data_IF_241316942818
#
_entry.id   IF_241316942818
#
_cell.length_a   1.000
_cell.length_b   1.000
_cell.length_c   1.000
_cell.angle_alpha   90.00
_cell.angle_beta   90.00
_cell.angle_gamma   90.00
#
_symmetry.space_group_name_H-M   'P 1'
#
loop_
_entity.id
_entity.type
_entity.pdbx_description
1 polymer ?
#
# COMPACT_ATOMS: atom_id res chain seq x y z
N UNK A 1 12.37 22.15 39.13
CA UNK A 1 11.50 21.14 37.98
C UNK A 1 11.70 19.92 38.10
N UNK A 2 10.45 18.90 38.65
CA UNK A 2 10.60 17.19 38.26
C UNK A 2 10.52 17.47 37.31
N UNK A 3 11.50 16.45 36.73
CA UNK A 3 11.32 15.74 35.75
C UNK A 3 9.72 14.91 35.09
N UNK A 4 9.57 15.32 34.61
CA UNK A 4 7.78 14.84 33.99
C UNK A 4 8.47 13.73 33.61
N UNK A 5 9.09 12.29 34.10
CA UNK A 5 9.28 11.09 33.50
C UNK A 5 7.94 10.52 32.51
N UNK A 6 7.93 10.88 31.03
CA UNK A 6 6.81 10.67 30.73
C UNK A 6 7.60 9.23 30.06
N UNK A 7 6.16 8.22 30.58
CA UNK A 7 6.60 7.10 30.24
C UNK A 7 6.61 7.03 28.34
N UNK A 8 7.34 5.67 28.22
CA UNK A 8 7.46 5.75 26.22
C UNK A 8 6.39 5.66 26.03
N UNK A 9 6.28 6.14 25.08
CA UNK A 9 5.13 5.66 23.97
C UNK A 9 5.01 3.86 23.45
N UNK A 10 4.06 3.50 23.68
CA UNK A 10 4.14 2.46 23.30
C UNK A 10 3.12 2.41 21.70
N UNK A 11 3.95 1.71 20.38
CA UNK A 11 4.00 1.65 19.03
C UNK A 11 3.17 0.16 18.61
N UNK A 12 2.69 -0.47 18.06
CA UNK A 12 1.72 -1.71 17.82
C UNK A 12 2.36 -2.31 16.52
N UNK A 13 2.88 -2.75 16.29
CA UNK A 13 3.54 -3.35 14.96
C UNK A 13 4.64 -2.15 13.99
N UNK A 14 5.37 -2.82 13.75
CA UNK A 14 6.78 -2.56 13.03
C UNK A 14 6.62 -2.23 11.42
N UNK A 15 5.25 -2.45 11.06
CA UNK A 15 5.01 -2.26 9.75
C UNK A 15 5.22 -0.57 8.80
N UNK A 16 4.77 -0.55 7.59
CA UNK A 16 5.37 1.18 7.41
C UNK A 16 4.71 2.41 8.25
N UNK A 17 3.20 2.35 8.82
CA UNK A 17 2.54 2.60 9.60
C UNK A 17 3.21 3.15 11.08
N UNK A 18 3.68 2.19 11.61
CA UNK A 18 4.63 1.71 12.86
C UNK A 18 5.57 2.39 13.04
N UNK A 19 6.91 2.14 11.73
CA UNK A 19 7.86 3.03 11.59
C UNK A 19 7.95 4.02 11.75
N UNK A 20 6.89 4.11 10.72
CA UNK A 20 7.05 6.28 10.36
C UNK A 20 6.56 6.42 12.16
N UNK A 21 5.58 6.59 12.75
CA UNK A 21 5.23 6.68 13.68
C UNK A 21 6.41 6.42 14.73
N UNK A 22 6.71 5.49 15.29
CA UNK A 22 8.09 5.56 16.31
C UNK A 22 9.29 6.69 15.67
N UNK A 23 9.63 6.63 14.14
CA UNK A 23 10.43 7.37 13.91
C UNK A 23 10.25 9.11 14.06
N UNK A 24 8.85 9.80 13.91
CA UNK A 24 8.09 11.06 14.46
C UNK A 24 8.15 11.34 15.98
N UNK A 25 7.99 10.11 16.69
CA UNK A 25 8.08 10.53 17.97
C UNK A 25 9.53 10.15 18.49
N UNK A 26 10.31 9.42 17.74
CA UNK A 26 11.51 9.96 18.12
C UNK A 26 12.43 11.32 17.55
N UNK A 27 12.52 11.35 16.71
CA UNK A 27 12.65 13.05 16.29
C UNK A 27 12.03 14.15 17.30
N UNK A 28 11.08 14.35 17.64
CA UNK A 28 10.68 14.77 18.73
C UNK A 28 11.32 14.51 20.27
N UNK A 29 12.04 13.80 20.58
CA UNK A 29 12.82 13.27 21.73
C UNK A 29 12.33 12.50 22.53
N UNK A 30 10.81 12.21 22.01
CA UNK A 30 10.03 10.79 22.69
C UNK A 30 10.78 9.35 22.91
N UNK A 31 10.85 8.76 24.17
CA UNK A 31 10.90 7.72 24.03
C UNK A 31 9.85 6.56 23.17
N UNK A 32 10.49 5.71 22.70
CA UNK A 32 9.28 4.26 22.14
C UNK A 32 9.78 3.22 22.32
N UNK A 33 8.79 2.79 22.49
CA UNK A 33 8.52 1.22 23.11
C UNK A 33 7.89 0.77 21.28
N UNK A 34 8.91 0.01 20.61
CA UNK A 34 8.09 -0.42 19.43
C UNK A 34 7.97 -2.08 19.61
N UNK A 35 6.35 -2.53 19.74
CA UNK A 35 6.31 -3.60 19.49
C UNK A 35 5.82 -4.09 17.92
N UNK A 36 6.48 -5.57 17.82
CA UNK A 36 6.74 -6.55 16.34
C UNK A 36 6.71 -8.13 16.94
N UNK A 37 5.79 -8.73 16.17
CA UNK A 37 5.93 -9.56 16.70
C UNK A 37 6.80 -10.71 16.22
N UNK A 38 7.03 -10.26 14.51
CA UNK A 38 7.93 -11.09 13.76
C UNK A 38 9.54 -11.18 14.84
N UNK A 39 10.89 -11.82 14.72
CA UNK A 39 10.24 -13.12 13.88
C UNK A 39 9.36 -14.38 14.72
N UNK A 40 9.11 -14.08 15.84
CA UNK A 40 8.05 -15.08 16.81
C UNK A 40 7.41 -15.41 15.84
N UNK A 41 6.08 -14.96 15.50
CA UNK A 41 5.06 -15.17 14.86
C UNK A 41 4.76 -14.18 13.44
N UNK A 42 4.55 -14.88 12.50
CA UNK A 42 4.19 -14.36 11.02
C UNK A 42 2.81 -14.09 10.47
N UNK A 43 2.29 -13.05 10.23
CA UNK A 43 1.14 -13.63 9.40
C UNK A 43 1.01 -14.36 7.89
N UNK A 44 0.15 -14.17 7.46
CA UNK A 44 -0.55 -15.24 6.87
C UNK A 44 0.64 -14.79 4.99
N UNK A 45 0.55 -13.58 5.06
CA UNK A 45 1.04 -12.51 3.89
C UNK A 45 2.53 -12.61 4.03
N UNK A 46 3.01 -12.15 5.23
CA UNK A 46 4.52 -11.70 5.95
C UNK A 46 5.54 -12.78 5.79
N UNK A 47 6.42 -12.68 5.23
CA UNK A 47 7.62 -13.88 4.84
C UNK A 47 8.97 -13.25 5.33
N UNK A 48 8.72 -12.11 5.52
CA UNK A 48 10.22 -11.56 5.83
C UNK A 48 10.38 -10.89 7.35
N UNK A 49 11.31 -10.98 7.73
CA UNK A 49 11.27 -10.80 9.20
C UNK A 49 11.73 -9.49 9.62
N UNK A 50 12.43 -8.73 8.54
CA UNK A 50 12.03 -7.07 8.53
C UNK A 50 11.05 -6.37 8.62
N UNK A 51 11.35 -4.90 8.77
CA UNK A 51 10.37 -4.09 9.51
C UNK A 51 9.97 -3.73 7.70
N UNK A 52 8.73 -2.74 7.38
CA UNK A 52 8.00 -2.16 7.00
C UNK A 52 8.13 -3.18 5.85
N UNK A 53 7.86 -4.39 5.75
CA UNK A 53 7.53 -5.48 4.48
C UNK A 53 6.51 -5.11 3.63
N UNK A 54 6.88 -5.16 2.28
CA UNK A 54 5.75 -4.71 1.11
C UNK A 54 5.91 -6.28 0.59
N UNK A 55 4.05 -6.06 0.99
CA UNK A 55 3.71 -8.02 0.59
C UNK A 55 2.92 -7.76 -0.79
N UNK A 56 2.46 -6.99 -0.55
CA UNK A 56 1.43 -7.70 -2.33
C UNK A 56 2.30 -6.83 -3.62
N UNK A 57 3.37 -5.74 -3.27
CA UNK A 57 3.69 -4.95 -4.83
C UNK A 57 5.10 -4.70 -4.08
N UNK A 58 6.23 -4.32 -4.91
CA UNK A 58 7.51 -3.43 -4.92
C UNK A 58 7.25 -2.06 -5.28
N UNK A 59 6.17 -1.92 -5.38
CA UNK A 59 5.56 -0.13 -6.41
C UNK A 59 5.01 0.62 -5.40
N UNK A 60 5.63 1.85 -4.99
CA UNK A 60 5.12 2.85 -4.03
C UNK A 60 4.41 3.91 -4.97
N UNK A 61 3.50 3.33 -6.14
CA UNK A 61 2.91 4.13 -7.21
C UNK A 61 3.83 4.68 -8.00
N UNK A 62 2.72 5.84 -8.43
CA UNK A 62 3.31 6.80 -9.59
C UNK A 62 4.14 8.35 -8.77
N UNK A 63 5.58 8.20 -9.12
CA UNK A 63 6.57 9.55 -8.72
C UNK A 63 6.24 10.56 -8.42
N UNK A 64 5.88 10.97 -10.13
CA UNK A 64 5.16 12.30 -10.41
C UNK A 64 4.39 13.24 -9.66
N UNK A 65 4.75 15.01 -9.42
CA UNK A 65 3.95 15.70 -9.11
C UNK A 65 2.82 16.09 -8.90
N UNK A 66 2.37 15.86 -9.89
CA UNK A 66 1.29 16.43 -10.82
C UNK A 66 0.03 14.45 -11.04
N UNK A 67 0.69 14.00 -9.66
CA UNK A 67 -0.23 12.88 -9.05
C UNK A 67 -0.40 12.38 -7.96
N UNK A 68 -1.64 11.97 -7.56
CA UNK A 68 -1.89 12.18 -6.40
C UNK A 68 -0.88 11.23 -5.29
N UNK A 69 0.08 10.23 -5.89
CA UNK A 69 0.86 9.49 -5.07
C UNK A 69 1.87 10.25 -5.35
N UNK A 70 2.80 10.90 -6.07
CA UNK A 70 3.56 11.90 -6.18
C UNK A 70 3.63 12.83 -5.21
N UNK A 71 2.34 13.70 -5.07
CA UNK A 71 1.91 15.01 -4.32
C UNK A 71 1.87 13.97 -2.89
N UNK A 72 1.66 12.66 -2.34
CA UNK A 72 1.39 12.73 -1.11
C UNK A 72 3.11 12.58 -0.72
N UNK A 73 3.64 11.61 -1.49
CA UNK A 73 5.45 10.98 -0.97
C UNK A 73 5.98 12.56 -1.05
N UNK A 74 6.03 13.79 -1.99
CA UNK A 74 6.34 15.13 -1.56
C UNK A 74 6.25 15.67 -0.25
N UNK A 75 4.85 15.54 0.05
CA UNK A 75 4.49 15.82 1.64
C UNK A 75 4.98 14.76 2.36
N UNK A 76 5.09 13.42 2.51
CA UNK A 76 5.50 12.81 3.34
C UNK A 76 7.54 13.04 3.48
N UNK A 77 8.14 13.51 2.22
CA UNK A 77 9.41 13.66 2.14
C UNK A 77 9.54 15.31 2.85
N UNK A 78 8.89 16.03 2.95
CA UNK A 78 8.87 17.42 3.77
C UNK A 78 8.57 17.45 5.26
N UNK A 79 7.77 16.15 5.52
CA UNK A 79 8.17 15.83 7.19
C UNK A 79 9.13 14.85 7.53
N UNK A 80 9.72 14.57 6.81
CA UNK A 80 11.04 13.67 7.14
C UNK A 80 10.98 12.34 7.38
N UNK A 81 9.85 11.54 6.35
CA UNK A 81 9.85 10.33 6.58
C UNK A 81 11.14 9.26 6.53
N UNK A 82 11.04 8.68 6.85
CA UNK A 82 12.34 7.39 6.96
C UNK A 82 11.84 6.47 6.02
N UNK A 83 10.54 6.11 5.45
CA UNK A 83 10.52 5.36 4.38
C UNK A 83 10.47 5.72 2.92
N UNK A 84 10.29 6.93 2.96
CA UNK A 84 11.17 7.58 1.88
C UNK A 84 11.99 8.05 1.01
N UNK A 85 12.86 7.92 2.71
CA UNK A 85 14.27 8.21 2.80
C UNK A 85 15.42 6.59 2.24
N UNK A 86 14.71 5.66 2.61
CA UNK A 86 15.16 4.36 2.06
C UNK A 86 14.50 4.16 1.04
N UNK A 87 13.13 4.29 0.85
CA UNK A 87 12.87 3.67 -0.53
C UNK A 87 13.83 4.82 -2.12
N UNK A 88 14.03 5.46 -1.33
CA UNK A 88 15.14 6.01 -2.50
C UNK A 88 16.23 6.14 -2.53
N UNK A 89 17.12 4.87 -1.78
CA UNK A 89 18.11 4.51 -1.56
C UNK A 89 18.35 3.16 -2.35
N UNK A 90 16.87 3.03 -2.27
CA UNK A 90 16.46 1.09 -2.84
C UNK A 90 15.81 1.26 -4.10
N UNK A 91 16.02 2.00 -4.62
CA UNK A 91 14.83 2.35 -6.05
C UNK A 91 15.62 1.41 -6.85
N UNK A 92 14.37 0.81 -7.74
CA UNK A 92 14.57 -0.09 -8.66
C UNK A 92 14.12 0.34 -10.34
N UNK A 93 14.12 0.19 -11.01
CA UNK A 93 13.81 0.78 -12.87
C UNK A 93 12.34 0.34 -13.13
N UNK A 94 11.29 1.54 -12.38
CA UNK A 94 9.55 1.05 -12.85
C UNK A 94 9.31 2.54 -13.46
N UNK A 95 9.95 2.56 -14.11
CA UNK A 95 9.23 3.64 -15.49
C UNK A 95 8.65 4.82 -14.49
N UNK A 96 7.28 5.44 -14.82
CA UNK A 96 6.62 6.61 -13.79
C UNK A 96 6.62 6.31 -12.49
N UNK A 97 6.66 4.84 -12.13
CA UNK A 97 6.58 4.54 -10.72
C UNK A 97 8.17 4.90 -9.57
N UNK A 98 7.56 4.94 -8.51
CA UNK A 98 8.39 4.68 -7.35
C UNK A 98 8.62 2.94 -7.35
N UNK A 99 9.16 1.91 -7.15
CA UNK A 99 9.20 0.88 -6.85
C UNK A 99 10.91 0.52 -6.68
N UNK A 100 11.09 -0.42 -5.25
CA UNK A 100 11.99 -0.51 -4.79
C UNK A 100 12.60 -1.79 -5.09
N UNK A 101 13.60 -2.34 -4.54
CA UNK A 101 14.58 -3.57 -3.87
C UNK A 101 13.22 -4.15 -2.33
N UNK A 102 12.61 -5.01 -2.46
CA UNK A 102 12.07 -5.08 -1.12
C UNK A 102 12.60 -5.24 -0.34
N UNK A 103 13.66 -6.50 0.10
CA UNK A 103 14.54 -7.07 0.87
C UNK A 103 15.36 -5.78 1.21
N UNK A 104 16.07 -5.33 0.55
CA UNK A 104 17.12 -3.99 0.63
C UNK A 104 16.22 -2.51 1.64
N UNK A 105 14.70 -2.08 0.43
CA UNK A 105 14.29 -1.35 1.60
C UNK A 105 13.63 -2.02 3.36
N UNK A 106 13.38 -3.11 2.94
CA UNK A 106 12.85 -3.49 4.44
C UNK A 106 14.35 -3.25 5.37
N UNK A 107 15.21 -4.26 4.90
CA UNK A 107 16.71 -4.03 5.62
C UNK A 107 17.03 -2.72 6.12
N UNK A 108 16.92 -1.94 5.32
CA UNK A 108 17.18 -0.12 5.57
C UNK A 108 16.58 0.25 6.67
N UNK A 109 15.08 -0.06 6.53
CA UNK A 109 14.43 0.92 7.36
C UNK A 109 14.43 0.01 8.73
N UNK A 110 14.63 -1.23 9.05
CA UNK A 110 15.15 -2.13 10.03
C UNK A 110 15.87 -1.11 10.43
N UNK A 111 17.51 -1.10 10.09
CA UNK A 111 18.71 -0.69 10.21
C UNK A 111 18.21 0.52 10.88
N UNK A 112 18.13 1.60 10.66
CA UNK A 112 17.28 3.30 10.90
C UNK A 112 16.61 2.92 12.17
N UNK A 113 15.74 2.16 12.17
CA UNK A 113 14.61 2.11 13.49
C UNK A 113 15.60 1.28 14.57
N UNK A 114 16.61 0.86 14.49
CA UNK A 114 16.55 -0.37 15.83
C UNK A 114 18.17 0.52 16.14
N UNK A 115 19.01 1.42 15.14
CA UNK A 115 19.79 2.29 15.44
C UNK A 115 19.41 3.69 16.30
N UNK A 116 18.25 3.99 16.33
CA UNK A 116 17.47 5.16 16.74
C UNK A 116 17.31 4.83 18.24
N UNK A 117 18.45 5.48 19.01
CA UNK A 117 18.21 5.78 20.13
C UNK A 117 17.24 5.76 21.52
N UNK A 118 16.16 6.75 20.65
CA UNK A 118 14.80 6.58 21.38
C UNK A 118 13.98 5.73 21.04
N UNK A 119 14.59 4.80 20.23
CA UNK A 119 13.28 3.17 20.14
C UNK A 119 13.77 2.40 20.76
N UNK A 120 13.23 1.45 21.47
CA UNK A 120 13.37 0.27 22.24
C UNK A 120 12.27 -0.68 21.22
N UNK A 121 13.07 -1.24 20.48
CA UNK A 121 12.66 -2.79 19.50
C UNK A 121 11.49 -4.15 20.68
N UNK A 122 10.63 -4.12 21.03
CA UNK A 122 10.18 -5.39 21.62
C UNK A 122 9.62 -6.33 20.36
N UNK A 123 10.17 -7.69 20.54
CA UNK A 123 9.78 -8.67 19.57
C UNK A 123 9.16 -9.53 20.31
N UNK A 124 7.53 -8.48 20.50
CA UNK A 124 6.55 -9.39 20.99
C UNK A 124 5.38 -9.65 20.37
N UNK A 125 4.36 -10.20 20.73
CA UNK A 125 3.12 -10.04 20.42
C UNK A 125 2.14 -9.11 21.43
N UNK A 126 1.84 -8.53 21.12
CA UNK A 126 0.67 -7.72 21.94
C UNK A 126 -0.33 -8.50 21.49
N UNK A 127 -1.43 -8.84 22.14
CA UNK A 127 -2.76 -8.77 22.46
C UNK A 127 -3.52 -8.67 23.04
N UNK A 128 -3.55 -7.13 24.02
CA UNK A 128 -4.30 -6.72 24.50
C UNK A 128 -4.14 -5.01 24.68
N UNK A 129 -4.93 -4.05 24.37
CA UNK A 129 -4.45 -2.80 23.76
C UNK A 129 -3.50 -2.37 25.60
N UNK A 130 -3.21 -1.76 25.39
CA UNK A 130 -1.94 -1.55 26.36
C UNK A 130 -2.50 -0.27 26.93
N UNK A 131 -2.38 0.05 28.20
CA UNK A 131 -2.67 1.33 29.16
C UNK A 131 -1.26 2.21 28.73
N UNK A 132 -1.61 3.72 28.62
CA UNK A 132 -1.27 5.12 28.03
C UNK A 132 -1.42 5.06 26.72
N UNK A 133 0.09 6.00 26.66
CA UNK A 133 -0.13 6.25 25.19
C UNK A 133 0.38 5.44 23.89
N UNK A 134 -0.24 5.04 23.39
CA UNK A 134 -0.30 3.68 22.32
C UNK A 134 -0.67 4.44 21.36
N UNK A 135 0.07 4.12 19.88
CA UNK A 135 -0.16 3.84 18.37
C UNK A 135 -0.56 2.31 18.01
N UNK A 136 -1.60 2.32 17.64
CA UNK A 136 -2.02 0.81 17.05
C UNK A 136 -1.97 1.25 15.60
N UNK A 137 -0.73 0.05 14.66
CA UNK A 137 -0.18 0.41 13.69
C UNK A 137 0.13 -0.98 13.13
N UNK A 138 -0.82 -1.93 13.72
CA UNK A 138 -0.67 -3.54 13.06
C UNK A 138 -0.77 -4.08 11.91
N UNK A 139 -1.64 -2.50 11.03
CA UNK A 139 -2.00 -2.95 9.78
C UNK A 139 -3.27 -4.04 9.44
N UNK A 140 -3.76 -4.17 8.40
CA UNK A 140 -4.54 -5.30 8.14
C UNK A 140 -4.98 -6.95 8.21
N UNK A 141 -3.55 -7.11 8.73
CA UNK A 141 -3.19 -8.43 9.23
C UNK A 141 -2.91 -8.28 10.77
N UNK A 142 -4.08 -7.70 11.64
CA UNK A 142 -3.82 -7.54 13.25
C UNK A 142 -3.98 -9.01 13.37
N UNK A 143 -3.15 -9.53 14.40
CA UNK A 143 -3.74 -10.83 15.11
C UNK A 143 -4.80 -11.07 15.93
N UNK A 144 -5.33 -12.16 15.70
CA UNK A 144 -6.87 -12.26 16.42
C UNK A 144 -7.49 -11.87 17.78
N UNK A 145 -6.27 -12.31 18.47
CA UNK A 145 -6.36 -11.65 20.18
C UNK A 145 -6.41 -10.32 19.91
N UNK A 146 -5.47 -9.42 19.44
CA UNK A 146 -5.71 -7.86 19.55
C UNK A 146 -6.16 -7.51 18.38
N UNK A 147 -7.22 -8.19 17.56
CA UNK A 147 -7.98 -7.83 16.90
C UNK A 147 -9.27 -8.22 17.77
N UNK A 148 -9.81 -9.00 18.39
CA UNK A 148 -10.68 -9.19 19.38
C UNK A 148 -10.72 -7.93 20.61
N UNK A 149 -9.35 -7.57 21.18
CA UNK A 149 -9.08 -6.32 21.99
C UNK A 149 -9.75 -5.05 21.13
N UNK A 150 -8.99 -4.94 20.13
CA UNK A 150 -9.68 -3.95 19.38
C UNK A 150 -11.08 -3.75 19.18
N UNK A 151 -11.84 -4.73 19.31
CA UNK A 151 -13.07 -4.96 18.77
C UNK A 151 -13.99 -4.26 19.94
N UNK A 152 -13.42 -4.76 20.85
CA UNK A 152 -14.05 -4.52 22.21
C UNK A 152 -14.29 -3.30 22.38
N UNK A 153 -13.55 -1.89 21.79
CA UNK A 153 -13.54 -1.00 21.53
C UNK A 153 -14.14 -0.06 20.35
N UNK A 154 -13.83 -0.76 19.39
CA UNK A 154 -14.15 0.08 18.23
C UNK A 154 -15.52 -0.39 17.87
N UNK A 155 -16.47 -1.63 17.99
CA UNK A 155 -17.20 -2.10 17.84
C UNK A 155 -17.42 -3.03 16.67
N UNK A 156 -18.00 -3.40 15.77
CA UNK A 156 -17.47 -4.39 14.46
C UNK A 156 -16.81 -3.65 13.54
N UNK A 157 -16.09 -5.04 13.57
CA UNK A 157 -15.09 -4.70 12.15
C UNK A 157 -15.77 -4.50 10.56
N UNK A 158 -15.25 -3.05 9.76
CA UNK A 158 -15.47 -3.31 8.85
C UNK A 158 -14.28 -4.82 7.53
N UNK A 159 -14.28 -4.73 6.27
CA UNK A 159 -13.06 -5.81 5.92
C UNK A 159 -13.69 -5.47 4.03
N UNK A 160 -12.48 -5.81 3.86
CA UNK A 160 -12.44 -6.26 2.22
C UNK A 160 -11.39 -7.05 2.02
N UNK A 161 -11.49 -7.70 0.94
CA UNK A 161 -10.39 -8.41 0.61
C UNK A 161 -9.06 -7.88 -0.58
N UNK A 162 -8.22 -8.25 -0.40
CA UNK A 162 -6.83 -7.87 -1.15
C UNK A 162 -6.21 -9.04 -1.77
N UNK A 163 -5.50 -9.32 -2.68
CA UNK A 163 -4.76 -10.18 -3.54
C UNK A 163 -3.32 -9.46 -3.64
N UNK A 164 -2.12 -10.58 -3.80
CA UNK A 164 -1.42 -10.33 -4.10
C UNK A 164 -0.99 -11.04 -5.47
N UNK A 165 0.40 -10.38 -6.22
CA UNK A 165 0.67 -11.16 -7.28
C UNK A 165 1.65 -11.69 -7.46
N UNK A 166 2.12 -13.04 -8.54
CA UNK A 166 2.74 -14.06 -8.69
C UNK A 166 4.16 -13.12 -8.90
N UNK A 167 5.10 -14.29 -8.57
CA UNK A 167 6.66 -13.60 -8.91
C UNK A 167 7.44 -14.68 -9.37
N UNK A 168 8.03 -14.72 -10.85
CA UNK A 168 8.71 -15.56 -11.70
C UNK A 168 10.24 -15.29 -11.21
N UNK A 169 11.43 -16.26 -11.78
CA UNK A 169 12.23 -15.98 -12.37
C UNK A 169 12.98 -15.36 -13.11
N UNK A 170 13.74 -14.31 -13.93
CA UNK A 170 14.23 -13.40 -15.12
C UNK A 170 14.22 -14.95 -15.89
N UNK A 171 15.21 -15.97 -15.58
CA UNK A 171 15.70 -16.99 -15.93
C UNK A 171 15.16 -18.13 -16.68
N UNK A 172 13.83 -18.35 -16.23
CA UNK A 172 12.74 -19.34 -16.63
C UNK A 172 11.98 -18.53 -17.99
N UNK A 173 12.23 -17.32 -17.81
CA UNK A 173 11.23 -16.48 -19.24
C UNK A 173 12.21 -16.87 -20.77
N UNK A 174 10.80 -17.29 -21.38
CA UNK A 174 11.23 -17.20 -22.74
C UNK A 174 11.87 -16.03 -23.34
N UNK A 175 12.72 -15.87 -23.04
CA UNK A 175 13.45 -14.51 -23.80
C UNK A 175 13.43 -14.09 -25.44
N UNK A 176 12.85 -15.18 -26.10
CA UNK A 176 12.44 -14.74 -27.89
C UNK A 176 11.27 -14.49 -28.08
N UNK A 177 10.20 -14.49 -26.64
CA UNK A 177 9.06 -14.81 -27.01
C UNK A 177 8.61 -13.13 -26.19
N UNK A 178 9.42 -12.14 -25.31
CA UNK A 178 9.04 -11.45 -24.61
C UNK A 178 9.95 -10.07 -25.16
N UNK A 179 9.36 -8.71 -24.96
CA UNK A 179 10.35 -8.16 -25.02
C UNK A 179 10.56 -6.65 -24.25
N UNK A 180 11.76 -5.84 -24.02
CA UNK A 180 11.65 -4.71 -22.95
C UNK A 180 11.39 -3.61 -23.74
N UNK A 181 10.43 -2.89 -22.80
CA UNK A 181 9.50 -1.61 -23.41
C UNK A 181 8.80 -0.92 -22.20
N UNK A 182 8.90 0.16 -22.03
CA UNK A 182 7.95 1.31 -21.19
C UNK A 182 7.15 1.98 -22.27
N UNK A 183 5.85 2.07 -21.57
CA UNK A 183 4.38 2.69 -22.45
C UNK A 183 4.98 3.55 -22.97
N UNK A 184 4.51 3.94 -24.23
CA UNK A 184 4.68 5.65 -24.50
C UNK A 184 6.05 6.00 -24.83
N UNK A 185 7.13 5.02 -24.76
CA UNK A 185 8.60 5.29 -24.57
C UNK A 185 8.93 6.29 -23.56
N UNK A 186 7.88 6.07 -22.18
CA UNK A 186 8.17 7.22 -21.04
C UNK A 186 9.40 6.25 -20.11
N UNK A 187 10.42 6.63 -19.84
CA UNK A 187 11.46 6.35 -19.21
C UNK A 187 12.48 5.40 -19.93
N UNK A 188 12.98 5.00 -19.12
CA UNK A 188 13.90 3.60 -19.66
C UNK A 188 13.37 2.22 -19.94
N UNK A 189 13.54 1.26 -20.92
CA UNK A 189 12.54 0.11 -20.78
C UNK A 189 12.57 -1.03 -19.82
N UNK A 190 11.86 -0.64 -18.84
CA UNK A 190 12.35 -0.56 -17.66
C UNK A 190 10.98 -2.37 -17.56
N UNK A 191 10.19 -2.81 -18.26
CA UNK A 191 9.39 -3.51 -18.11
C UNK A 191 9.51 -4.46 -18.86
N UNK A 192 9.54 -5.90 -18.67
CA UNK A 192 9.08 -7.34 -19.38
C UNK A 192 7.79 -7.05 -20.07
N UNK A 193 7.61 -7.33 -21.62
CA UNK A 193 6.36 -7.12 -22.51
C UNK A 193 6.22 -8.60 -22.44
N UNK A 194 5.56 -9.84 -21.98
CA UNK A 194 4.61 -10.74 -23.00
C UNK A 194 3.11 -10.29 -23.69
N UNK A 195 3.16 -10.24 -25.38
CA UNK A 195 2.38 -10.08 -26.15
C UNK A 195 1.65 -11.28 -26.18
N UNK A 196 0.40 -11.27 -26.39
CA UNK A 196 -0.23 -12.39 -26.92
C UNK A 196 -0.99 -11.65 -28.03
N UNK A 197 -1.48 -12.95 -29.16
CA UNK A 197 -1.98 -12.38 -30.34
C UNK A 197 -3.59 -12.63 -29.71
N UNK A 198 -4.53 -12.55 -30.87
CA UNK A 198 -5.81 -13.02 -30.41
C UNK A 198 -6.42 -14.35 -29.71
N UNK A 199 -5.82 -15.50 -30.71
CA UNK A 199 -6.11 -16.67 -30.16
C UNK A 199 -5.21 -16.65 -28.89
N UNK A 200 -4.26 -16.55 -28.45
CA UNK A 200 -3.34 -17.05 -27.10
C UNK A 200 -4.48 -15.85 -26.45
N UNK A 201 -4.71 -15.04 -26.42
CA UNK A 201 -5.44 -14.37 -25.57
C UNK A 201 -6.62 -14.57 -25.08
N UNK A 202 -7.28 -15.40 -26.28
CA UNK A 202 -9.39 -15.70 -26.08
C UNK A 202 -8.79 -17.52 -25.25
N UNK A 203 -7.47 -18.22 -25.29
CA UNK A 203 -7.25 -19.11 -24.64
C UNK A 203 -6.93 -18.71 -23.40
N UNK A 204 -5.81 -18.19 -22.79
CA UNK A 204 -5.49 -17.95 -21.52
C UNK A 204 -7.00 -17.05 -20.58
N UNK A 205 -8.06 -16.65 -21.70
CA UNK A 205 -8.95 -15.75 -21.28
C UNK A 205 -10.18 -17.06 -20.63
N UNK A 206 -10.12 -17.41 -21.32
CA UNK A 206 -11.32 -19.03 -21.31
C UNK A 206 -10.39 -19.88 -20.46
N UNK A 207 -9.32 -19.92 -20.12
CA UNK A 207 -8.74 -20.97 -19.03
C UNK A 207 -8.87 -20.41 -17.45
N UNK A 208 -9.00 -18.62 -17.86
CA UNK A 208 -8.86 -18.08 -16.13
C UNK A 208 -9.94 -17.83 -16.02
N UNK A 209 -11.11 -17.81 -16.18
CA UNK A 209 -11.90 -17.77 -15.94
C UNK A 209 -12.98 -19.19 -15.79
N UNK A 210 -12.51 -20.25 -16.01
CA UNK A 210 -13.04 -21.20 -15.56
C UNK A 210 -12.16 -21.82 -14.48
N UNK A 211 -11.23 -21.64 -14.01
CA UNK A 211 -9.97 -21.52 -12.94
C UNK A 211 -10.20 -22.33 -11.74
N UNK A 212 -10.30 -22.89 -10.97
CA UNK A 212 -10.40 -23.25 -9.54
C UNK A 212 -9.64 -22.22 -8.75
N UNK A 213 -10.57 -21.25 -7.88
CA UNK A 213 -10.29 -20.55 -6.97
C UNK A 213 -9.97 -21.12 -5.26
N UNK A 214 -9.00 -20.78 -4.88
CA UNK A 214 -8.94 -21.31 -3.47
C UNK A 214 -10.07 -21.45 -2.32
N UNK A 215 -10.24 -22.79 -1.67
CA UNK A 215 -11.43 -22.19 -1.02
C UNK A 215 -11.18 -20.78 0.34
N UNK A 216 -12.73 -19.89 0.50
CA UNK A 216 -12.65 -18.95 0.97
C UNK A 216 -12.53 -19.40 3.04
N UNK A 217 -11.89 -19.03 4.09
CA UNK A 217 -12.24 -19.90 5.17
C UNK A 217 -13.72 -19.28 5.41
N UNK A 218 -14.26 -20.00 6.60
CA UNK A 218 -15.80 -20.63 6.65
C UNK A 218 -16.04 -19.08 7.35
N UNK A 219 -15.70 -18.84 8.12
CA UNK A 219 -16.10 -17.28 8.58
C UNK A 219 -15.91 -16.16 7.47
N UNK A 220 -15.22 -16.48 6.27
CA UNK A 220 -15.77 -15.43 4.92
C UNK A 220 -17.18 -15.59 4.33
N UNK A 221 -17.71 -17.03 4.55
CA UNK A 221 -18.54 -17.62 3.85
C UNK A 221 -19.70 -17.36 4.40
N UNK A 222 -19.57 -16.65 5.68
CA UNK A 222 -21.10 -16.44 6.66
C UNK A 222 -21.52 -15.16 5.99
N UNK A 223 -20.49 -14.31 5.62
CA UNK A 223 -20.22 -12.89 5.10
C UNK A 223 -20.62 -12.19 3.62
N UNK A 224 -20.84 -13.64 2.76
CA UNK A 224 -21.05 -13.68 1.85
C UNK A 224 -22.54 -13.28 1.42
N UNK A 225 -22.83 -12.01 1.27
CA UNK A 225 -23.94 -11.48 1.80
C UNK A 225 -24.32 -11.55 0.18
N UNK A 226 -25.81 -11.21 -0.38
CA UNK A 226 -26.72 -11.41 -1.07
C UNK A 226 -26.01 -10.18 -2.49
N UNK A 227 -25.42 -9.48 -2.21
CA UNK A 227 -24.87 -8.43 -2.63
C UNK A 227 -23.02 -8.52 -3.59
N UNK A 228 -22.51 -9.99 -3.47
CA UNK A 228 -21.63 -10.41 -3.56
C UNK A 228 -19.94 -10.13 -3.02
N UNK A 229 -18.98 -10.26 -3.51
CA UNK A 229 -17.87 -10.41 -2.70
C UNK A 229 -17.41 -8.87 -2.84
N UNK A 230 -17.34 -8.67 -1.27
CA UNK A 230 -16.58 -6.86 -1.53
C UNK A 230 -14.89 -6.86 -1.97
N UNK A 231 -14.46 -6.66 -2.69
CA UNK A 231 -13.50 -6.48 -2.97
C UNK A 231 -12.97 -4.93 -3.58
N UNK A 232 -11.54 -4.50 -3.03
CA UNK A 232 -11.36 -2.89 -3.65
C UNK A 232 -10.67 -3.25 -5.31
N UNK A 233 -10.90 -2.41 -5.54
CA UNK A 233 -11.52 -2.45 -7.20
C UNK A 233 -9.89 -1.76 -7.47
N UNK A 234 -9.00 -1.54 -6.78
CA UNK A 234 -7.74 -1.68 -6.85
C UNK A 234 -6.76 -2.49 -6.93
N UNK A 235 -7.37 -3.53 -6.35
CA UNK A 235 -6.63 -5.13 -5.88
C UNK A 235 -7.41 -6.16 -6.25
N UNK A 236 -8.52 -5.93 -7.29
CA UNK A 236 -9.61 -7.04 -7.78
C UNK A 236 -8.76 -8.26 -7.97
N UNK A 237 -9.12 -9.68 -7.89
CA UNK A 237 -8.13 -11.05 -8.20
C UNK A 237 -8.75 -10.54 -10.27
N UNK A 238 -7.40 -11.50 -10.92
CA UNK A 238 -7.38 -11.16 -12.15
C UNK A 238 -8.76 -12.27 -12.74
N UNK A 239 -8.55 -13.08 -11.95
CA UNK A 239 -10.21 -14.00 -12.48
C UNK A 239 -11.37 -13.55 -12.63
N UNK A 240 -11.28 -12.34 -11.22
CA UNK A 240 -12.85 -11.52 -11.36
C UNK A 240 -13.02 -10.71 -12.00
N UNK A 241 -11.51 -9.86 -12.32
CA UNK A 241 -11.98 -9.36 -13.26
C UNK A 241 -12.05 -8.99 -14.69
N UNK A 242 -11.59 -10.53 -14.91
CA UNK A 242 -11.98 -11.48 -16.03
C UNK A 242 -13.22 -11.69 -16.60
N UNK A 243 -14.02 -12.19 -15.67
CA UNK A 243 -15.56 -12.91 -15.09
C UNK A 243 -16.70 -11.74 -15.74
N UNK A 244 -15.76 -9.96 -15.73
CA UNK A 244 -16.83 -9.08 -15.89
C UNK A 244 -16.69 -8.91 -17.73
N UNK A 245 -15.93 -9.58 -18.54
CA UNK A 245 -16.34 -9.66 -20.09
C UNK A 245 -14.79 -9.82 -20.67
N UNK A 246 -14.94 -10.21 -21.78
CA UNK A 246 -13.88 -10.90 -22.62
C UNK A 246 -12.86 -9.39 -22.43
N UNK A 247 -13.05 -8.29 -23.01
CA UNK A 247 -12.34 -7.41 -23.81
C UNK A 247 -12.03 -6.57 -21.40
N UNK A 248 -12.57 -6.77 -20.85
CA UNK A 248 -12.40 -6.17 -19.57
C UNK A 248 -10.43 -6.28 -19.11
N UNK A 249 -10.38 -6.99 -19.32
CA UNK A 249 -8.72 -7.32 -18.88
C UNK A 249 -7.79 -6.36 -20.13
N UNK A 250 -8.07 -5.97 -21.24
CA UNK A 250 -7.45 -5.55 -22.11
C UNK A 250 -7.57 -3.68 -22.27
N UNK A 251 -8.81 -3.51 -21.45
CA UNK A 251 -8.60 -1.94 -21.04
C UNK A 251 -8.03 -1.89 -19.82
N UNK A 252 -8.28 -2.82 -19.05
CA UNK A 252 -7.14 -3.10 -17.67
C UNK A 252 -5.82 -3.56 -17.89
N UNK A 253 -5.67 -4.52 -17.08
CA UNK A 253 -3.60 -4.77 -16.65
C UNK A 253 -3.05 -5.38 -17.71
N UNK A 254 -3.78 -6.17 -19.26
CA UNK A 254 -3.42 -6.44 -20.25
C UNK A 254 -3.58 -5.02 -21.23
N UNK A 255 -3.68 -3.82 -20.97
CA UNK A 255 -3.88 -2.81 -22.34
C UNK A 255 -2.75 -2.99 -22.86
N UNK A 256 -2.72 -3.35 -24.42
CA UNK A 256 -2.16 -3.32 -25.55
C UNK A 256 -1.29 -1.68 -25.89
N UNK A 257 -2.08 -1.13 -25.53
CA UNK A 257 -1.74 0.85 -25.89
C UNK A 257 -0.34 1.16 -25.43
N UNK A 258 -0.09 1.49 -26.35
CA UNK A 258 0.85 2.46 -26.20
C UNK A 258 2.36 1.73 -25.83
N UNK A 259 2.46 0.42 -26.58
CA UNK A 259 3.06 -0.67 -26.46
C UNK A 259 3.21 -1.31 -28.09
N UNK A 260 4.77 -1.20 -28.38
CA UNK A 260 4.67 -2.11 -30.25
C UNK A 260 5.85 -3.21 -29.80
N UNK A 261 5.40 -4.73 -30.41
CA UNK A 261 6.38 -5.51 -30.39
C UNK A 261 7.60 -5.46 -31.43
N UNK A 262 8.88 -5.03 -31.30
CA UNK A 262 9.84 -4.65 -32.06
C UNK A 262 10.25 -6.06 -33.01
N UNK A 263 9.84 -7.41 -32.52
CA UNK A 263 10.30 -8.34 -33.84
C UNK A 263 9.12 -8.29 -34.55
N UNK A 264 7.42 -7.93 -34.43
CA UNK A 264 6.61 -7.42 -35.63
C UNK A 264 6.65 -6.88 -36.38
N UNK A 265 6.99 -5.22 -35.46
CA UNK A 265 6.63 -3.81 -35.76
C UNK A 265 4.91 -3.52 -35.53
N UNK A 266 4.37 -4.71 -34.59
CA UNK A 266 2.57 -4.23 -34.57
C UNK A 266 2.28 -4.12 -33.07
N UNK A 267 1.21 -3.88 -32.92
CA UNK A 267 0.61 -3.52 -31.46
C UNK A 267 0.00 -5.01 -31.21
N UNK A 268 0.66 -5.71 -29.94
CA UNK A 268 -0.31 -7.16 -29.47
C UNK A 268 -1.61 -6.78 -30.00
N UNK A 269 -2.19 -8.07 -29.50
CA UNK A 269 -4.00 -7.68 -29.03
C UNK A 269 -4.06 -7.90 -27.61
N UNK A 270 -3.08 -7.82 -26.85
CA UNK A 270 -2.75 -7.93 -24.89
C UNK A 270 -1.75 -7.79 -24.79
N UNK A 271 -1.19 -7.70 -23.10
CA UNK A 271 0.06 -7.46 -23.17
C UNK A 271 0.33 -7.95 -21.66
N UNK A 272 1.19 -9.06 -21.00
CA UNK A 272 1.37 -9.15 -19.61
C UNK A 272 2.50 -8.19 -19.23
N UNK A 273 2.48 -7.20 -18.61
CA UNK A 273 3.80 -6.69 -18.08
C UNK A 273 4.08 -7.29 -16.98
N UNK A 274 5.71 -7.82 -16.92
CA UNK A 274 6.64 -7.99 -15.48
C UNK A 274 7.60 -6.59 -15.12
N UNK A 275 7.19 -6.48 -13.83
CA UNK A 275 8.63 -5.80 -13.49
C UNK A 275 9.25 -6.21 -12.31
N UNK A 276 10.22 -5.58 -12.35
CA UNK A 276 11.79 -5.84 -11.53
C UNK A 276 11.30 -5.94 -10.12
N UNK A 277 11.68 -6.75 -9.03
CA UNK A 277 10.99 -6.97 -7.90
C UNK A 277 12.67 -6.74 -6.89
N UNK A 278 13.41 -6.54 -7.42
CA UNK A 278 15.05 -6.59 -7.10
C UNK A 278 15.82 -5.64 -7.75
N UNK A 279 17.24 -5.41 -7.39
CA UNK A 279 17.98 -4.24 -8.70
C UNK A 279 18.90 -5.38 -9.03
N UNK A 280 18.84 -6.32 -8.98
CA UNK A 280 19.91 -7.27 -9.72
C UNK A 280 18.85 -7.87 -11.15
N UNK A 281 17.79 -7.21 -11.01
CA UNK A 281 16.66 -7.73 -12.16
C UNK A 281 16.42 -9.11 -12.70
N UNK A 282 16.22 -10.37 -11.51
CA UNK A 282 16.66 -11.80 -11.41
C UNK A 282 15.29 -12.30 -11.23
N UNK A 283 14.34 -11.20 -10.27
CA UNK A 283 13.06 -11.70 -10.24
C UNK A 283 11.64 -10.46 -10.80
N UNK A 284 10.97 -11.14 -11.30
CA UNK A 284 9.71 -10.34 -11.82
C UNK A 284 7.64 -10.25 -11.39
N UNK A 285 7.56 -9.05 -11.18
CA UNK A 285 6.07 -9.24 -10.65
C UNK A 285 5.84 -9.43 -11.82
N UNK A 286 4.10 -9.82 -11.94
CA UNK A 286 3.09 -10.16 -13.03
C UNK A 286 2.07 -8.73 -12.77
N UNK A 287 2.37 -7.74 -13.83
CA UNK A 287 1.78 -7.04 -13.04
C UNK A 287 0.36 -6.49 -13.26
N UNK A 288 -0.54 -6.63 -11.70
CA UNK A 288 -2.32 -6.72 -12.06
C UNK A 288 -2.83 -8.03 -12.53
N UNK A 289 -1.92 -8.94 -12.04
CA UNK A 289 -2.01 -10.58 -11.22
C UNK A 289 -2.37 -10.63 -9.90
N UNK A 290 -2.66 -9.79 -9.43
CA UNK A 290 -3.82 -10.21 -8.13
C UNK A 290 -4.73 -11.45 -8.08
N UNK A 291 -4.44 -12.32 -7.21
CA UNK A 291 -5.57 -13.66 -7.83
C UNK A 291 -5.17 -14.67 -6.27
N UNK A 292 -6.83 -15.32 -6.14
CA UNK A 292 -7.23 -16.03 -4.90
C UNK A 292 -7.19 -17.52 -6.21
N UNK A 293 -6.73 -17.62 -7.29
CA UNK A 293 -6.69 -19.16 -7.82
C UNK A 293 -5.76 -19.84 -7.37
N UNK A 294 -6.19 -21.53 -6.91
CA UNK A 294 -5.36 -22.52 -6.34
C UNK A 294 -4.13 -22.10 -6.90
N UNK A 295 -2.85 -22.47 -6.22
CA UNK A 295 -1.81 -22.23 -6.70
C UNK A 295 -0.95 -23.62 -7.77
N UNK A 296 -1.65 -24.68 -7.92
CA UNK A 296 -1.75 -25.31 -9.78
C UNK A 296 -2.45 -25.10 -10.63
N UNK A 297 -3.38 -24.24 -10.23
CA UNK A 297 -4.09 -23.39 -11.25
C UNK A 297 -3.40 -22.35 -11.51
N UNK A 298 -2.87 -21.37 -11.16
CA UNK A 298 -2.04 -20.36 -11.29
C UNK A 298 -1.19 -21.00 -12.34
N UNK A 299 -0.08 -21.57 -11.81
CA UNK A 299 1.02 -22.58 -12.78
C UNK A 299 0.43 -22.69 -13.84
N UNK A 300 -0.77 -23.11 -13.84
CA UNK A 300 -1.52 -24.05 -15.33
C UNK A 300 -1.81 -23.33 -16.00
N UNK A 301 -2.19 -21.90 -15.72
CA UNK A 301 -3.10 -20.90 -16.26
C UNK A 301 -2.34 -19.95 -16.61
N UNK A 302 -1.19 -19.59 -15.87
CA UNK A 302 -0.58 -18.12 -16.34
C UNK A 302 0.77 -18.91 -17.10
N UNK A 303 1.13 -19.58 -17.17
CA UNK A 303 2.24 -20.88 -18.49
C UNK A 303 1.32 -21.06 -19.43
N UNK A 304 0.26 -20.24 -19.60
CA UNK A 304 -0.33 -19.94 -21.18
C UNK A 304 0.14 -18.46 -21.71
N UNK A 305 0.38 -17.55 -20.94
CA UNK A 305 0.82 -15.97 -21.48
C UNK A 305 1.87 -16.59 -22.38
N UNK A 306 2.34 -16.08 -23.04
CA UNK A 306 3.51 -15.81 -24.33
C UNK A 306 4.82 -15.29 -23.25
N UNK A 307 5.91 -16.41 -23.72
CA UNK A 307 7.02 -15.94 -22.81
C UNK A 307 7.02 -16.32 -21.34
N UNK A 308 5.64 -17.20 -20.96
CA UNK A 308 5.86 -17.72 -19.09
C UNK A 308 5.71 -19.50 -19.08
N UNK A 309 5.30 -19.94 -20.48
CA UNK A 309 5.40 -21.38 -20.75
C UNK A 309 6.06 -22.27 -19.39
N UNK A 310 7.65 -21.91 -19.49
CA UNK A 310 8.15 -22.55 -19.03
C UNK A 310 8.49 -21.65 -17.06
N UNK A 311 7.79 -20.68 -16.98
CA UNK A 311 8.09 -20.08 -15.60
C UNK A 311 8.00 -20.62 -14.23
N UNK A 312 9.17 -19.94 -13.63
CA UNK A 312 9.13 -20.88 -12.51
C UNK A 312 8.78 -19.44 -11.62
N UNK A 313 7.74 -19.82 -10.83
CA UNK A 313 6.90 -19.25 -9.93
C UNK A 313 7.45 -19.65 -8.07
N UNK A 314 8.30 -18.43 -7.99
CA UNK A 314 9.09 -18.38 -6.75
C UNK A 314 7.80 -17.63 -5.69
N UNK A 315 6.96 -17.07 -6.10
CA UNK A 315 6.14 -16.76 -4.88
C UNK A 315 4.44 -16.98 -6.27
N UNK A 316 3.72 -17.70 -5.36
CA UNK A 316 2.37 -17.61 -6.05
C UNK A 316 1.73 -16.35 -5.03
N UNK A 317 0.31 -16.06 -6.18
CA UNK A 317 -0.10 -15.03 -5.75
C UNK A 317 -1.35 -15.74 -4.80
N UNK A 318 -1.74 -15.04 -3.14
CA UNK A 318 -2.95 -15.07 -2.39
C UNK A 318 -3.65 -14.39 -1.88
N UNK A 319 -5.36 -14.24 -1.48
CA UNK A 319 -5.88 -13.40 -1.30
C UNK A 319 -5.97 -13.16 0.50
N UNK A 320 -6.17 -12.36 0.96
CA UNK A 320 -6.11 -11.67 2.03
C UNK A 320 -7.31 -10.88 2.55
N UNK A 321 -7.84 -11.31 3.68
CA UNK A 321 -8.87 -10.34 4.23
C UNK A 321 -8.29 -9.32 4.98
N UNK A 322 -8.68 -7.96 4.82
CA UNK A 322 -8.39 -6.72 5.34
C UNK A 322 -9.32 -6.26 6.26
N UNK A 323 -9.11 -6.48 7.41
CA UNK A 323 -9.38 -5.65 8.46
C UNK A 323 -9.30 -4.09 8.58
N UNK A 324 -10.35 -3.59 8.87
CA UNK A 324 -10.41 -1.69 9.23
C UNK A 324 -11.58 -1.81 9.80
N UNK A 325 -11.17 -0.30 10.96
CA UNK A 325 -12.18 0.25 11.49
C UNK A 325 -13.09 1.33 11.25
N UNK A 326 -14.27 1.35 11.97
CA UNK A 326 -15.13 2.57 11.09
C UNK A 326 -15.00 3.93 11.76
N UNK A 327 -13.94 4.33 11.32
CA UNK A 327 -12.54 5.60 11.53
C UNK A 327 -13.18 7.20 11.35
N UNK A 328 -14.57 7.09 11.04
CA UNK A 328 -15.51 8.29 10.44
C UNK A 328 -16.01 8.36 12.04
N UNK A 329 -16.49 7.37 12.50
CA UNK A 329 -16.61 7.47 13.93
C UNK A 329 -16.22 7.14 15.13
N UNK A 330 -15.50 7.01 15.15
CA UNK A 330 -14.16 6.51 16.42
C UNK A 330 -12.52 7.48 16.31
N UNK A 331 -12.47 7.91 15.19
CA UNK A 331 -11.45 9.06 14.97
C UNK A 331 -11.34 9.81 14.68
N UNK A 332 -10.43 11.27 15.24
CA UNK A 332 -10.70 12.30 14.70
C UNK A 332 -9.48 12.60 14.00
N UNK A 333 -9.49 14.05 13.63
CA UNK A 333 -8.04 14.31 12.52
C UNK A 333 -7.18 14.10 12.98
N UNK A 334 -6.57 13.73 13.76
CA UNK A 334 -5.07 13.78 14.24
C UNK A 334 -4.93 12.21 14.16
N UNK A 335 -5.90 11.49 13.84
CA UNK A 335 -5.86 9.66 14.02
C UNK A 335 -6.05 9.28 15.38
N UNK A 336 -6.46 9.71 16.55
CA UNK A 336 -6.70 9.34 17.83
C UNK A 336 -8.36 9.42 17.82
N UNK A 337 -8.59 8.44 18.84
CA UNK A 337 -9.89 8.13 19.49
C UNK A 337 -10.51 9.28 19.99
N UNK A 338 -12.07 9.49 19.34
CA UNK A 338 -12.35 10.55 19.75
C UNK A 338 -13.11 10.28 21.90
N UNK A 339 -13.07 9.22 22.17
CA UNK A 339 -13.39 8.92 23.54
C UNK A 339 -12.14 8.33 24.17
N UNK A 340 -10.79 9.05 23.91
CA UNK A 340 -9.37 8.12 24.25
C UNK A 340 -8.86 9.04 23.63
N UNK A 341 -8.43 10.44 23.86
CA UNK A 341 -7.19 10.92 23.56
C UNK A 341 -5.91 10.54 23.26
N UNK A 342 -5.18 9.10 24.19
CA UNK A 342 -4.36 8.69 24.60
C UNK A 342 -3.87 7.36 23.60
N UNK A 343 -4.99 7.00 22.63
CA UNK A 343 -5.07 6.09 21.64
C UNK A 343 -5.22 6.35 20.23
N UNK A 344 -4.26 5.86 19.66
CA UNK A 344 -4.43 6.79 18.22
C UNK A 344 -4.31 4.90 17.52
N UNK A 345 -4.77 5.46 16.24
CA UNK A 345 -5.04 4.02 15.29
C UNK A 345 -3.69 4.64 13.66
N UNK A 346 -2.96 4.03 12.99
CA UNK A 346 -2.20 4.38 11.60
C UNK A 346 -2.59 3.24 10.91
N UNK A 347 -2.08 3.41 9.56
CA UNK A 347 -2.27 2.65 8.65
C UNK A 347 -3.54 2.05 7.78
N UNK A 348 -3.21 0.91 7.07
CA UNK A 348 -4.64 0.58 6.39
C UNK A 348 -5.71 -0.03 7.74
N UNK A 349 -5.32 -0.02 8.90
CA UNK A 349 -6.98 -0.11 9.60
C UNK A 349 -7.71 1.14 10.27
N UNK A 350 -6.89 2.35 10.00
CA UNK A 350 -8.12 3.65 9.55
C UNK A 350 -8.66 3.61 8.50
N UNK A 351 -8.49 2.40 7.35
CA UNK A 351 -9.31 2.76 5.98
C UNK A 351 -8.30 3.84 5.09
N UNK A 352 -7.50 4.07 5.32
CA UNK A 352 -6.04 4.50 4.23
C UNK A 352 -5.96 3.41 3.79
N UNK A 353 -6.21 3.37 2.07
CA UNK A 353 -5.64 2.03 1.22
C UNK A 353 -4.45 2.66 0.38
N UNK A 354 -3.53 1.84 0.13
CA UNK A 354 -1.99 1.46 0.10
C UNK A 354 -0.79 1.93 0.78
N UNK A 355 0.20 1.45 0.45
CA UNK A 355 1.46 1.35 1.21
C UNK A 355 2.16 3.50 1.48
N UNK A 356 2.06 3.78 0.89
CA UNK A 356 2.11 5.58 0.96
C UNK A 356 1.32 6.24 1.81
N UNK A 357 0.18 5.56 1.64
CA UNK A 357 -0.91 5.96 2.40
C UNK A 357 -1.16 5.60 3.79
N UNK A 358 -0.70 4.61 4.13
CA UNK A 358 -0.53 3.99 5.31
C UNK A 358 0.85 4.60 5.90
N UNK A 359 1.89 4.98 5.46
CA UNK A 359 3.21 5.19 5.76
C UNK A 359 2.77 7.17 6.34
N UNK A 360 2.21 7.30 5.31
CA UNK A 360 1.58 8.93 5.44
C UNK A 360 0.62 8.97 6.98
N UNK A 361 -0.16 8.46 7.11
CA UNK A 361 -0.67 8.10 8.28
C UNK A 361 0.07 7.84 9.65
N UNK A 362 1.01 7.07 9.65
CA UNK A 362 2.32 6.76 10.80
C UNK A 362 2.49 8.33 11.04
N UNK A 363 3.02 8.66 9.78
CA UNK A 363 4.18 10.12 10.08
C UNK A 363 3.31 10.70 10.91
N UNK A 364 1.68 11.10 10.42
CA UNK A 364 0.56 12.02 11.33
C UNK A 364 0.10 11.70 12.62
N UNK A 365 -0.26 10.54 12.76
CA UNK A 365 -0.13 9.93 14.25
C UNK A 365 0.56 10.37 15.17
N UNK A 366 1.91 9.79 14.42
CA UNK A 366 3.47 10.35 15.71
C UNK A 366 3.52 11.58 15.81
N UNK A 367 3.66 12.44 15.10
CA UNK A 367 3.59 13.92 15.04
C UNK A 367 2.45 14.17 15.84
N UNK A 368 0.90 14.23 15.63
CA UNK A 368 0.03 14.50 16.46
C UNK A 368 0.19 14.07 18.20
N UNK A 369 0.70 12.79 18.18
CA UNK A 369 0.58 12.45 19.53
C UNK A 369 2.07 12.95 20.19
N UNK A 370 2.96 13.30 19.47
CA UNK A 370 4.27 13.97 19.71
C UNK A 370 4.01 15.47 20.50
N UNK A 371 3.39 16.45 19.68
CA UNK A 371 2.58 17.39 19.89
C UNK A 371 1.94 17.52 21.37
N UNK A 372 0.43 16.42 21.03
CA UNK A 372 -0.03 16.37 22.23
C UNK A 372 0.89 16.22 23.79
N UNK A 373 2.34 14.72 23.66
CA UNK A 373 2.90 15.28 24.88
C UNK A 373 3.52 16.51 25.70
N UNK A 374 3.62 17.14 24.33
CA UNK A 374 4.64 18.13 24.57
C UNK A 374 3.51 19.66 25.21
N UNK A 375 2.39 19.19 25.26
CA UNK A 375 1.77 20.22 25.50
C UNK A 375 1.69 21.78 24.40
N UNK A 376 1.56 20.97 22.99
CA UNK A 376 1.62 21.90 22.03
C UNK A 376 0.28 22.02 21.19
N UNK A 377 0.08 22.99 20.71
CA UNK A 377 -1.34 22.71 19.94
C UNK A 377 -1.39 21.38 19.07
N UNK A 378 -2.46 20.87 18.53
CA UNK A 378 -3.09 19.86 17.88
C UNK A 378 -2.50 20.15 16.36
N UNK A 379 -2.27 19.41 15.54
CA UNK A 379 -1.45 19.45 14.34
C UNK A 379 -3.00 19.75 13.40
N UNK A 380 -3.18 20.54 12.72
CA UNK A 380 -3.80 20.84 11.16
C UNK A 380 -3.36 20.92 10.37
N UNK A 381 -3.49 20.08 9.28
CA UNK A 381 -2.99 19.93 8.38
C UNK A 381 -4.19 20.65 6.86
N UNK A 382 -3.68 21.50 6.17
CA UNK A 382 -5.09 22.01 5.22
C UNK A 382 -5.66 20.71 4.37
N UNK A 383 -6.59 21.24 3.87
CA UNK A 383 -7.77 20.02 3.18
C UNK A 383 -6.55 20.39 1.94
N UNK A 384 -6.40 21.27 1.36
CA UNK A 384 -5.23 21.09 -0.25
C UNK A 384 -4.15 20.69 0.05
N UNK A 385 -3.73 19.46 1.08
CA UNK A 385 -2.61 18.83 1.17
C UNK A 385 -3.31 17.52 1.03
N UNK A 386 -2.85 16.60 0.45
CA UNK A 386 -3.09 14.91 -0.03
C UNK A 386 -3.34 14.46 1.24
N UNK A 387 -2.55 14.56 2.40
CA UNK A 387 -2.60 14.19 3.80
C UNK A 387 -3.38 14.08 4.48
N UNK A 388 -3.72 15.83 5.12
CA UNK A 388 -5.21 16.26 5.42
C UNK A 388 -6.74 16.27 4.75
N UNK A 389 -6.51 15.67 3.27
CA UNK A 389 -7.44 15.58 2.73
C UNK A 389 -8.03 13.86 3.40
N UNK A 390 -7.08 13.22 3.16
CA UNK A 390 -7.04 11.49 3.36
C UNK A 390 -7.86 11.80 5.52
N UNK A 391 -6.67 12.15 5.85
CA UNK A 391 -7.24 12.89 7.66
C UNK A 391 -8.83 13.07 7.33
N UNK A 392 -9.01 14.14 6.78
CA UNK A 392 -10.53 14.33 7.27
C UNK A 392 -11.48 13.80 6.57
N UNK A 393 -10.98 12.82 5.62
CA UNK A 393 -11.72 11.60 5.01
C UNK A 393 -12.29 10.58 5.68
N UNK A 394 -11.43 9.96 6.88
CA UNK A 394 -11.04 8.91 7.75
C UNK A 394 -12.23 9.41 8.94
N UNK A 395 -12.12 10.51 9.43
CA UNK A 395 -12.74 11.18 10.15
C UNK A 395 -13.91 11.97 10.46
N UNK A 396 -14.38 11.87 9.11
CA UNK A 396 -15.42 12.70 8.75
C UNK A 396 -16.89 11.74 9.14
N UNK A 397 -17.43 12.42 10.46
CA UNK A 397 -18.78 11.78 10.79
C UNK A 397 -19.86 11.58 9.81
N UNK A 398 -19.92 12.42 8.87
CA UNK A 398 -20.90 12.72 7.91
C UNK A 398 -20.95 11.27 6.51
N UNK A 399 -20.12 10.17 6.92
CA UNK A 399 -19.94 9.45 5.54
C UNK A 399 -20.37 7.92 6.57
N UNK A 400 -21.48 7.75 5.64
CA UNK A 400 -22.51 6.79 6.18
C UNK A 400 -21.66 5.57 5.78
N UNK A 401 -21.55 5.39 4.73
CA UNK A 401 -20.97 4.11 3.82
C UNK A 401 -19.43 4.37 3.77
N UNK A 402 -18.91 4.06 4.64
CA UNK A 402 -17.14 4.32 4.93
C UNK A 402 -16.87 3.17 3.94
N UNK A 403 -15.50 3.55 3.41
CA UNK A 403 -14.92 1.99 2.51
C UNK A 403 -13.20 3.04 2.19
N UNK A 404 -12.55 1.94 2.16
CA UNK A 404 -11.31 2.46 2.19
C UNK A 404 -10.83 2.88 1.19
N UNK A 405 -10.29 4.60 1.17
CA UNK A 405 -9.61 5.28 0.25
C UNK A 405 -7.87 5.55 0.17
N UNK A 406 -7.59 5.32 -1.01
CA UNK A 406 -6.68 5.68 -1.39
C UNK A 406 -6.19 7.06 -2.07
N UNK A 407 -4.88 8.00 -1.68
CA UNK A 407 -4.66 9.10 -2.63
C UNK A 407 -5.43 9.46 -3.74
N UNK A 408 -6.18 10.28 -4.52
CA UNK A 408 -6.82 10.97 -5.52
C UNK A 408 -7.10 12.45 -5.79
N UNK A 409 -6.56 12.99 -6.21
CA UNK A 409 -6.86 14.57 -6.70
C UNK A 409 -8.30 14.84 -6.63
N UNK A 410 -9.49 13.52 -6.97
CA UNK A 410 -10.39 14.28 -6.64
C UNK A 410 -11.30 14.62 -4.98
N UNK A 411 -10.71 13.99 -3.88
CA UNK A 411 -11.13 14.59 -2.36
C UNK A 411 -9.81 15.95 -2.48
N UNK A 412 -9.40 16.73 -3.22
CA UNK A 412 -8.73 17.85 -2.63
C UNK A 412 -9.32 18.93 -3.48
N UNK A 413 -9.68 20.12 -2.84
CA UNK A 413 -10.59 21.41 -3.12
C UNK A 413 -10.33 21.92 -4.66
N UNK A 414 -11.11 22.27 -5.37
CA UNK A 414 -10.88 22.71 -6.34
C UNK A 414 -9.98 24.14 -6.62
N UNK A 415 -9.23 24.21 -7.45
CA UNK A 415 -8.71 25.56 -7.98
C UNK A 415 -10.04 26.75 -8.37
N UNK A 416 -9.59 27.65 -7.71
CA UNK A 416 -10.67 29.01 -7.88
C UNK A 416 -10.85 28.95 -9.52
N UNK A 417 -9.78 28.81 -10.42
CA UNK A 417 -9.70 28.72 -11.78
C UNK A 417 -9.87 27.56 -12.45
N UNK A 418 -11.03 27.61 -13.48
CA UNK A 418 -11.24 26.26 -14.37
C UNK A 418 -10.21 25.98 -15.23
N UNK A 419 -9.21 25.34 -15.13
CA UNK A 419 -8.01 24.73 -15.99
C UNK A 419 -8.04 23.68 -16.88
N UNK A 420 -8.27 23.55 -18.10
CA UNK A 420 -8.09 22.61 -18.99
C UNK A 420 -7.78 21.66 -19.10
N UNK A 421 -6.60 21.81 -19.03
CA UNK A 421 -5.14 21.10 -19.51
C UNK A 421 -5.73 20.29 -17.80
N UNK A 422 -5.39 18.94 -18.11
CA UNK A 422 -5.54 17.73 -16.48
C UNK A 422 -4.22 17.99 -15.96
N UNK A 423 -3.16 17.84 -16.66
CA UNK A 423 -1.91 17.76 -16.17
C UNK A 423 -1.29 18.99 -15.17
N UNK A 424 -1.58 20.26 -15.92
CA UNK A 424 -1.70 21.50 -15.41
C UNK A 424 -2.41 21.45 -14.13
N UNK A 425 -3.53 21.37 -14.31
CA UNK A 425 -4.34 21.24 -13.54
C UNK A 425 -3.99 20.20 -12.07
N UNK A 426 -3.85 19.58 -12.52
CA UNK A 426 -3.19 18.44 -11.17
C UNK A 426 -1.51 19.10 -10.49
N UNK A 427 -0.76 19.74 -11.49
CA UNK A 427 0.40 20.25 -11.09
C UNK A 427 0.21 21.29 -10.12
N UNK A 428 -0.86 22.40 -10.61
CA UNK A 428 -1.30 23.58 -9.83
C UNK A 428 -2.18 23.31 -8.71
N UNK A 429 -2.98 22.17 -8.37
CA UNK A 429 -3.24 22.01 -7.11
C UNK A 429 -2.31 21.04 -6.06
N UNK A 430 -1.05 20.62 -6.50
CA UNK A 430 -0.36 20.00 -6.11
C UNK A 430 1.09 21.23 -5.71
N UNK A 431 1.06 21.91 -6.53
CA UNK A 431 1.96 22.86 -6.20
C UNK A 431 1.49 23.59 -4.94
N UNK A 432 -0.25 24.20 -5.55
CA UNK A 432 -1.03 24.59 -3.99
C UNK A 432 -0.58 24.06 -2.28
N UNK A 433 -0.97 22.83 -2.64
CA UNK A 433 -1.09 21.89 -1.23
C UNK A 433 0.52 22.21 -0.87
N UNK A 434 0.89 22.23 -1.64
CA UNK A 434 2.48 21.51 -0.59
C UNK A 434 3.54 22.89 -0.44
N UNK A 435 2.84 23.90 -0.93
CA UNK A 435 3.13 25.47 -0.51
C UNK A 435 2.47 25.53 0.84
N UNK A 436 0.82 24.84 1.24
CA UNK A 436 0.33 25.39 2.51
C UNK A 436 0.90 24.12 3.23
N UNK A 437 1.39 23.15 2.95
CA UNK A 437 2.12 22.17 3.81
C UNK A 437 3.03 22.85 4.41
N UNK A 438 4.43 23.75 3.52
CA UNK A 438 5.22 24.03 3.87
C UNK A 438 4.56 25.51 5.19
N UNK A 439 3.82 26.11 5.01
CA UNK A 439 3.18 26.81 6.43
C UNK A 439 2.77 26.45 7.36
N UNK A 440 2.28 25.26 7.24
CA UNK A 440 1.66 24.41 8.58
C UNK A 440 3.07 23.87 9.36
N UNK A 441 4.02 23.62 8.60
CA UNK A 441 5.52 23.21 8.91
C UNK A 441 6.12 24.23 10.01
N UNK A 442 5.80 25.15 9.37
CA UNK A 442 6.28 26.43 10.09
C UNK A 442 5.99 26.79 11.53
N UNK A 443 4.59 26.26 11.88
CA UNK A 443 3.84 25.78 12.86
C UNK A 443 4.12 24.79 14.13
N UNK A 444 4.85 23.80 13.45
CA UNK A 444 4.95 22.66 14.21
C UNK A 444 6.29 22.75 14.91
#
# INVERSE_FOLDING_TARGET
>A
MKGIYLMAVKVIGAGLAGCEAAWQLAKAGIDVELYEMKPKKFTPAHKYKGFAELVCSNSLKADRIDSAAGMLKEEMRRLGSVTMECAAETKVSAGGALAVDRKKFSDMVTAKIMENPHITVIEEEVTDIPDGDVIIATGPLTSDELAESIGKICGDYLYFHDAAAPIVTYESLDKDKVFFASRYGKGEADYINCPMNKEEYLRFYNELINAESAPLHDFDKEHFSKDGFKVYEGCMPVEVLAKRGEDTMRFGPLKPVGLTDPRTGNRPYAVVQLRAENAEGSLYNLVGFQTNLKFGEQKRVFSLITGLENAEFIRYGVMHRNTFINSPKLLNTQFNMRDRESLYFAGQMTGVEGYIESAASGIFAGLSMARRLQGKPAVTLPDTTMLGALSKYISDPTVEKFQPMGCNMGILPELPERIRDKKLKYKMIAERGLADLDKAIEEF
#
